data_IF_807615326561
#
_entry.id   IF_807615326561
#
_cell.length_a   1.000
_cell.length_b   1.000
_cell.length_c   1.000
_cell.angle_alpha   90.00
_cell.angle_beta   90.00
_cell.angle_gamma   90.00
#
_symmetry.space_group_name_H-M   'P 1'
#
loop_
_entity.id
_entity.type
_entity.pdbx_description
1 polymer ?
#
# COMPACT_ATOMS: atom_id res chain seq x y z
N UNK A 1 14.62 14.41 12.67
CA UNK A 1 14.54 12.98 12.23
C UNK A 1 15.04 12.31 11.00
N UNK A 2 15.59 11.58 11.49
CA UNK A 2 15.83 10.85 9.67
C UNK A 2 14.67 10.16 8.87
N UNK A 3 14.80 10.01 8.02
CA UNK A 3 13.62 9.12 7.73
C UNK A 3 14.72 8.28 5.96
N UNK A 4 13.48 7.96 5.24
CA UNK A 4 13.70 6.52 4.00
C UNK A 4 15.01 8.00 3.22
N UNK A 5 14.81 9.25 3.00
CA UNK A 5 15.82 9.77 1.94
C UNK A 5 16.66 10.24 2.28
N UNK A 6 16.98 10.29 4.01
CA UNK A 6 18.42 9.72 4.20
C UNK A 6 19.44 8.65 4.24
N UNK A 7 18.77 7.30 4.43
CA UNK A 7 18.89 6.40 3.26
C UNK A 7 19.08 5.72 1.97
N UNK A 8 18.65 7.28 1.12
CA UNK A 8 18.30 6.68 -0.62
C UNK A 8 19.21 7.99 -0.83
N UNK A 9 19.78 8.95 -0.01
CA UNK A 9 20.53 9.95 -0.69
C UNK A 9 21.81 10.17 -0.43
N UNK A 10 21.86 9.88 1.72
CA UNK A 10 23.09 9.79 2.17
C UNK A 10 23.59 8.91 2.72
N UNK A 11 23.04 7.24 2.45
CA UNK A 11 23.56 6.08 2.46
C UNK A 11 23.48 5.59 3.66
N UNK A 12 22.65 6.48 4.79
CA UNK A 12 22.23 6.23 5.78
C UNK A 12 21.60 4.44 6.20
N UNK A 13 22.59 3.72 6.74
CA UNK A 13 21.63 2.74 7.19
C UNK A 13 20.66 2.87 7.95
N UNK A 14 19.74 1.51 6.46
CA UNK A 14 18.31 1.39 7.02
C UNK A 14 17.54 1.51 8.52
N UNK A 15 18.25 0.67 9.30
CA UNK A 15 18.43 0.11 10.28
C UNK A 15 18.04 1.62 11.69
N UNK A 16 19.56 2.38 11.31
CA UNK A 16 18.96 3.49 12.10
C UNK A 16 18.70 4.72 11.78
N UNK A 17 17.38 4.44 10.77
CA UNK A 17 16.27 5.39 10.65
C UNK A 17 14.82 5.10 10.74
N UNK A 18 14.92 3.47 11.60
CA UNK A 18 13.75 3.10 11.79
C UNK A 18 13.16 3.55 13.73
N UNK A 19 12.03 4.15 13.38
CA UNK A 19 11.37 4.91 14.51
C UNK A 19 10.80 3.41 15.26
N UNK A 20 10.41 3.81 16.56
CA UNK A 20 10.15 2.49 17.45
C UNK A 20 8.39 3.14 18.03
N UNK A 21 7.44 2.35 17.58
CA UNK A 21 6.37 2.71 17.98
C UNK A 21 5.47 1.66 19.00
N UNK A 22 4.31 1.55 18.86
CA UNK A 22 3.82 0.97 20.15
C UNK A 22 3.80 -0.67 19.94
N UNK A 23 3.63 -1.52 20.73
CA UNK A 23 3.90 -2.79 20.76
C UNK A 23 4.80 -3.66 19.86
N UNK A 24 5.91 -2.72 19.63
CA UNK A 24 7.09 -3.19 18.96
C UNK A 24 7.00 -2.88 17.62
N UNK A 25 5.86 -2.02 16.84
CA UNK A 25 6.01 -1.57 15.44
C UNK A 25 7.10 -1.03 15.36
N UNK A 26 7.78 -1.03 14.38
CA UNK A 26 9.04 -0.16 14.10
C UNK A 26 8.87 0.53 12.16
N UNK A 27 8.69 2.20 12.14
CA UNK A 27 8.19 2.47 11.04
C UNK A 27 9.55 3.25 10.71
N UNK A 28 9.09 3.02 9.57
CA UNK A 28 10.29 3.74 8.46
C UNK A 28 9.44 4.96 7.51
N UNK A 29 9.52 6.16 7.72
CA UNK A 29 9.00 7.18 7.64
C UNK A 29 9.62 7.89 6.44
N UNK A 30 8.46 7.74 5.66
CA UNK A 30 8.69 8.68 4.06
C UNK A 30 8.70 10.58 5.11
N UNK A 31 9.31 11.34 3.89
CA UNK A 31 9.62 12.91 4.19
C UNK A 31 8.45 13.06 3.25
N UNK A 32 7.84 13.81 4.54
CA UNK A 32 6.05 15.19 4.26
C UNK A 32 7.16 15.58 3.28
N UNK A 33 5.84 15.86 2.23
CA UNK A 33 6.10 16.78 1.13
C UNK A 33 7.22 16.54 0.04
N UNK A 34 8.13 15.20 0.27
CA UNK A 34 8.86 14.70 -0.95
C UNK A 34 8.51 14.73 -1.96
N UNK A 35 8.02 15.50 -2.73
CA UNK A 35 7.61 15.16 -4.38
C UNK A 35 9.15 14.13 -4.84
N UNK A 36 9.83 14.26 -5.06
CA UNK A 36 11.57 13.11 -4.63
C UNK A 36 10.77 11.65 -4.83
N UNK A 37 10.52 11.19 -3.49
CA UNK A 37 9.81 10.06 -3.79
C UNK A 37 8.63 9.50 -4.39
N UNK A 38 7.55 10.18 -4.91
CA UNK A 38 6.94 10.12 -5.89
C UNK A 38 7.49 9.50 -7.55
N UNK A 39 8.66 10.70 -7.56
CA UNK A 39 9.48 10.25 -9.18
C UNK A 39 11.27 9.79 -8.50
N UNK A 40 11.06 9.02 -7.80
CA UNK A 40 12.50 7.80 -8.06
C UNK A 40 12.52 7.60 -9.62
N UNK A 41 14.05 7.65 -9.81
CA UNK A 41 14.07 7.18 -10.79
C UNK A 41 14.45 5.20 -10.83
N UNK A 42 14.81 4.77 -11.92
CA UNK A 42 14.86 3.31 -11.59
C UNK A 42 15.78 2.96 -10.33
N UNK A 43 17.23 3.44 -10.53
CA UNK A 43 17.86 2.99 -9.95
C UNK A 43 17.76 3.36 -8.53
N UNK A 44 17.22 4.30 -8.18
CA UNK A 44 16.49 4.57 -6.94
C UNK A 44 15.08 4.01 -6.19
N UNK A 45 14.36 3.64 -6.88
CA UNK A 45 13.56 2.47 -6.65
C UNK A 45 14.07 1.09 -6.12
N UNK A 46 15.07 0.80 -7.12
CA UNK A 46 15.73 -0.62 -7.18
C UNK A 46 16.69 -0.45 -5.58
N UNK A 47 17.11 0.88 -5.03
CA UNK A 47 17.96 0.94 -3.75
C UNK A 47 16.80 0.98 -2.95
N UNK A 48 16.00 1.28 -3.19
CA UNK A 48 14.64 1.54 -1.77
C UNK A 48 14.46 0.13 -1.34
N UNK A 49 13.90 -0.58 -2.70
CA UNK A 49 13.99 -1.81 -2.64
C UNK A 49 14.38 -2.92 -1.85
N UNK A 50 16.09 -2.55 -2.12
CA UNK A 50 17.21 -3.27 -1.41
C UNK A 50 17.50 -2.77 -0.10
N UNK A 51 17.00 -1.63 0.13
CA UNK A 51 17.31 -1.15 1.62
C UNK A 51 15.86 -2.00 2.26
N UNK A 52 14.64 -2.14 1.66
CA UNK A 52 13.81 -2.74 2.86
C UNK A 52 13.77 -4.02 2.75
N UNK A 53 14.56 -4.50 1.70
CA UNK A 53 14.55 -6.23 2.09
C UNK A 53 15.83 -6.38 3.27
N UNK A 54 16.79 -6.15 3.46
CA UNK A 54 17.19 -6.20 4.18
C UNK A 54 16.87 -6.03 5.84
N UNK A 55 15.58 -5.84 5.97
CA UNK A 55 14.37 -6.01 7.22
C UNK A 55 13.51 -7.22 7.26
N UNK A 56 13.95 -7.85 6.00
CA UNK A 56 13.02 -8.86 5.92
C UNK A 56 13.34 -9.80 6.85
N UNK A 57 14.25 -10.05 7.63
CA UNK A 57 15.05 -11.17 8.72
C UNK A 57 14.47 -10.44 10.10
N UNK A 58 14.10 -9.19 10.41
CA UNK A 58 13.90 -8.41 11.32
C UNK A 58 12.39 -8.67 11.76
N UNK A 59 11.36 -8.80 10.76
CA UNK A 59 10.10 -8.03 11.12
C UNK A 59 9.43 -9.64 10.81
N UNK A 60 8.28 -10.06 11.42
CA UNK A 60 7.13 -10.99 10.60
C UNK A 60 6.27 -10.63 9.53
N UNK A 61 6.37 -9.19 9.69
CA UNK A 61 5.69 -8.70 8.10
C UNK A 61 6.05 -7.17 8.19
N UNK A 62 6.42 -6.75 6.75
CA UNK A 62 6.61 -5.62 6.52
C UNK A 62 5.31 -5.41 5.76
N UNK A 63 4.73 -3.78 6.21
CA UNK A 63 3.61 -3.56 5.46
C UNK A 63 4.68 -2.29 4.89
N UNK A 64 4.68 -2.05 3.42
CA UNK A 64 5.03 -0.61 2.99
C UNK A 64 3.52 0.26 2.20
N UNK A 65 3.48 1.09 2.85
CA UNK A 65 2.48 1.93 2.56
C UNK A 65 2.41 2.62 1.39
N UNK A 66 1.86 2.90 0.48
CA UNK A 66 2.29 3.67 -0.79
C UNK A 66 0.92 5.14 -1.17
N UNK A 67 1.16 5.46 -1.92
CA UNK A 67 0.14 6.95 -2.33
C UNK A 67 -1.05 6.51 -3.40
N UNK A 68 -1.78 6.70 -3.10
CA UNK A 68 -2.73 6.40 -4.56
C UNK A 68 -2.48 6.31 -5.61
N UNK A 69 -2.98 5.87 -6.69
CA UNK A 69 -2.71 5.96 -7.79
C UNK A 69 -1.76 4.54 -8.24
N UNK A 70 -1.80 4.83 -9.97
CA UNK A 70 -0.87 3.26 -10.51
C UNK A 70 0.25 4.15 -10.67
N UNK A 71 1.14 4.62 -9.99
CA UNK A 71 2.28 5.20 -10.28
C UNK A 71 3.42 4.15 -10.52
N UNK A 72 4.69 4.32 -11.45
CA UNK A 72 5.44 3.74 -11.91
C UNK A 72 6.36 2.94 -10.34
N UNK A 73 6.68 3.54 -8.94
CA UNK A 73 7.53 3.18 -7.88
C UNK A 73 6.19 2.40 -6.94
N UNK A 74 4.97 3.07 -7.20
CA UNK A 74 3.94 2.12 -6.71
C UNK A 74 3.79 0.65 -7.40
N UNK A 75 4.12 0.78 -8.43
CA UNK A 75 3.84 -0.40 -8.96
C UNK A 75 5.06 -1.23 -8.96
N UNK A 76 6.13 -0.44 -8.71
CA UNK A 76 7.42 -1.64 -8.69
C UNK A 76 7.68 -1.91 -7.40
N UNK A 77 7.23 -1.04 -6.30
CA UNK A 77 6.88 -1.75 -5.04
C UNK A 77 6.33 -2.81 -4.80
N UNK A 78 4.97 -2.82 -5.32
CA UNK A 78 4.10 -3.89 -5.48
C UNK A 78 4.70 -5.37 -5.81
N UNK A 79 5.53 -5.19 -7.59
CA UNK A 79 6.40 -6.04 -7.78
C UNK A 79 7.18 -6.74 -6.94
N UNK A 80 7.70 -6.22 -6.25
CA UNK A 80 8.43 -6.60 -5.14
C UNK A 80 7.99 -7.42 -4.11
N UNK A 81 6.79 -6.38 -3.55
CA UNK A 81 6.28 -7.80 -2.39
C UNK A 81 6.08 -9.14 -2.74
N UNK A 82 5.39 -9.83 -1.64
CA UNK A 82 4.56 -10.93 -1.74
C UNK A 82 3.53 -10.87 -1.87
N UNK A 83 2.46 -10.14 -1.15
CA UNK A 83 1.10 -9.70 -1.60
C UNK A 83 0.85 -8.19 -1.91
N UNK A 84 0.14 -7.64 -3.13
CA UNK A 84 -0.14 -7.12 -3.35
C UNK A 84 -1.76 -6.27 -3.12
N UNK A 85 -2.04 -5.96 -2.05
CA UNK A 85 -3.57 -5.43 -1.18
C UNK A 85 -3.75 -3.91 -2.09
N UNK A 86 -4.48 -4.36 -3.06
CA UNK A 86 -5.31 -3.11 -3.16
C UNK A 86 -6.99 -2.33 -2.30
N UNK A 87 -6.68 -1.98 -2.08
CA UNK A 87 -7.91 -1.09 -1.21
C UNK A 87 -8.95 -0.53 -1.86
N UNK A 88 -10.27 -1.11 -2.20
CA UNK A 88 -11.55 -0.82 -2.59
C UNK A 88 -12.39 0.32 -1.95
N UNK A 89 -12.57 1.52 -2.04
CA UNK A 89 -13.88 2.22 -1.67
C UNK A 89 -14.57 2.28 -2.54
N UNK A 90 -16.18 2.22 -1.66
CA UNK A 90 -16.95 1.97 -2.54
C UNK A 90 -17.83 3.38 -3.47
N UNK A 91 -17.03 4.54 -3.27
CA UNK A 91 -17.32 5.41 -3.97
C UNK A 91 -16.48 5.38 -5.89
N UNK A 92 -17.33 5.95 -6.41
CA UNK A 92 -16.64 5.41 -7.99
C UNK A 92 -15.35 6.33 -8.63
N UNK A 93 -14.70 6.91 -7.63
CA UNK A 93 -13.65 7.15 -8.39
C UNK A 93 -12.31 6.21 -7.46
N UNK A 94 -12.82 5.59 -6.44
CA UNK A 94 -12.33 4.01 -5.54
C UNK A 94 -11.70 3.24 -6.49
N UNK A 95 -13.28 2.77 -7.42
CA UNK A 95 -13.16 1.93 -8.64
C UNK A 95 -12.31 1.98 -9.59
N UNK A 96 -12.61 3.61 -9.94
CA UNK A 96 -12.06 3.25 -10.95
C UNK A 96 -9.87 3.55 -10.75
N UNK A 97 -9.61 4.18 -9.41
CA UNK A 97 -8.17 4.26 -8.75
C UNK A 97 -8.27 2.53 -8.72
N UNK A 98 -8.61 1.45 -8.05
CA UNK A 98 -8.51 0.26 -7.64
C UNK A 98 -8.23 -0.55 -8.55
N UNK A 99 -9.03 -0.19 -9.80
CA UNK A 99 -9.14 -0.95 -11.29
C UNK A 99 -7.46 0.03 -12.12
N UNK A 100 -7.09 0.89 -12.35
CA UNK A 100 -6.04 1.13 -12.66
C UNK A 100 -5.36 0.91 -11.82
N UNK A 101 -4.75 0.47 -10.89
CA UNK A 101 -4.17 0.03 -10.02
C UNK A 101 -3.64 -1.69 -9.91
N UNK A 102 -4.56 -2.07 -10.45
CA UNK A 102 -4.57 -3.56 -10.83
C UNK A 102 -3.85 -4.00 -12.62
N UNK A 103 -4.56 -2.48 -13.55
CA UNK A 103 -4.01 -2.82 -14.63
C UNK A 103 -2.80 -2.69 -15.03
N UNK A 104 -2.55 -1.84 -14.13
CA UNK A 104 -1.04 -0.88 -13.90
C UNK A 104 0.05 -2.45 -13.51
N UNK A 105 -0.33 -2.78 -12.64
CA UNK A 105 0.56 -4.15 -11.76
C UNK A 105 0.35 -5.21 -12.68
N UNK A 106 -0.70 -5.28 -13.69
CA UNK A 106 -0.95 -6.39 -14.74
C UNK A 106 0.47 -6.19 -16.25
N UNK A 107 -0.32 -4.96 -16.36
CA UNK A 107 0.33 -4.48 -17.46
C UNK A 107 1.97 -4.61 -17.74
N UNK A 108 2.34 -4.11 -16.55
CA UNK A 108 4.07 -3.39 -16.53
C UNK A 108 4.77 -4.39 -15.75
N UNK A 109 4.03 -5.20 -14.78
CA UNK A 109 5.11 -6.03 -13.77
C UNK A 109 4.34 -7.42 -14.21
N UNK A 110 3.41 -7.77 -14.87
CA UNK A 110 3.21 -8.76 -14.80
C UNK A 110 2.22 -9.95 -13.87
N UNK A 111 1.53 -9.01 -12.62
CA UNK A 111 1.03 -9.27 -11.72
C UNK A 111 -0.26 -9.72 -11.79
N UNK A 112 -0.19 -11.67 -11.26
CA UNK A 112 -1.82 -12.11 -11.76
C UNK A 112 -2.62 -12.14 -10.67
N UNK A 113 -1.79 -12.33 -9.05
CA UNK A 113 -2.90 -12.43 -8.02
C UNK A 113 -2.73 -11.18 -7.18
N UNK A 114 -3.91 -11.00 -7.05
CA UNK A 114 -4.06 -9.33 -6.35
C UNK A 114 -4.81 -9.58 -5.06
N UNK A 115 -4.84 -8.95 -3.84
CA UNK A 115 -5.43 -9.07 -2.48
C UNK A 115 -6.50 -7.82 -2.80
N UNK A 116 -7.83 -8.18 -2.52
CA UNK A 116 -8.56 -6.81 -2.13
C UNK A 116 -9.59 -6.48 -0.62
N UNK A 117 -9.36 -5.65 -0.14
CA UNK A 117 -10.19 -4.86 1.08
C UNK A 117 -10.90 -4.02 1.05
N UNK A 118 -12.09 -4.11 1.26
CA UNK A 118 -13.17 -3.11 0.89
C UNK A 118 -13.16 -2.47 2.24
N UNK A 119 -12.62 -0.79 2.22
CA UNK A 119 -12.91 0.26 3.60
C UNK A 119 -14.15 1.23 3.26
N UNK A 120 -14.42 1.65 4.53
CA UNK A 120 -15.86 2.26 4.77
C UNK A 120 -17.01 1.54 3.78
N UNK A 121 -17.02 0.32 4.54
CA UNK A 121 -18.25 -0.23 4.20
C UNK A 121 -19.11 -0.31 5.32
N UNK A 122 -20.22 0.10 5.41
CA UNK A 122 -21.54 -0.01 6.27
C UNK A 122 -21.28 -1.48 6.83
N UNK A 123 -21.53 -2.65 5.96
CA UNK A 123 -21.96 -3.90 6.04
C UNK A 123 -21.14 -4.60 5.73
N UNK A 124 -20.84 -6.32 5.57
CA UNK A 124 -20.39 -6.66 5.41
C UNK A 124 -20.64 -7.45 4.09
N UNK A 125 -21.99 -7.41 4.14
CA UNK A 125 -22.83 -8.06 2.60
C UNK A 125 -22.75 -6.74 1.68
N UNK A 126 -22.44 -5.22 1.75
CA UNK A 126 -22.07 -4.09 1.51
C UNK A 126 -21.12 -4.42 0.61
N UNK A 127 -20.07 -4.73 1.58
CA UNK A 127 -18.50 -4.96 0.73
C UNK A 127 -18.35 -6.10 0.07
N UNK A 128 -19.41 -7.26 0.60
CA UNK A 128 -19.22 -8.15 -0.51
C UNK A 128 -20.13 -8.08 -1.82
N UNK A 129 -20.38 -7.13 -2.06
CA UNK A 129 -21.65 -6.84 -3.19
C UNK A 129 -20.78 -6.17 -3.87
N UNK A 130 -19.95 -4.80 -3.61
CA UNK A 130 -19.00 -3.85 -4.02
C UNK A 130 -17.63 -4.65 -4.32
N UNK A 131 -17.45 -5.66 -3.77
CA UNK A 131 -16.20 -6.56 -4.34
C UNK A 131 -16.61 -7.64 -6.05
N UNK A 132 -17.36 -8.20 -5.34
CA UNK A 132 -18.22 -9.08 -6.33
C UNK A 132 -18.55 -8.25 -7.75
N UNK A 133 -18.64 -7.53 -7.82
CA UNK A 133 -18.91 -6.15 -8.60
C UNK A 133 -17.69 -5.56 -9.62
N UNK A 134 -17.15 -5.39 -8.39
CA UNK A 134 -15.39 -4.63 -8.41
C UNK A 134 -15.02 -6.20 -9.57
N UNK A 135 -14.70 -7.21 -8.93
CA UNK A 135 -13.87 -8.29 -9.38
C UNK A 135 -14.95 -8.86 -10.76
N UNK A 136 -15.84 -8.83 -10.80
CA UNK A 136 -16.69 -9.08 -12.25
C UNK A 136 -16.12 -8.11 -13.34
N UNK A 137 -15.93 -6.85 -13.17
CA UNK A 137 -15.55 -5.67 -14.01
C UNK A 137 -13.99 -6.00 -14.50
N UNK A 138 -13.14 -6.36 -13.42
CA UNK A 138 -11.50 -6.75 -13.52
C UNK A 138 -11.57 -8.13 -14.42
N UNK A 139 -12.46 -9.15 -14.03
CA UNK A 139 -12.38 -10.37 -15.02
C UNK A 139 -12.33 -10.45 -16.49
N UNK A 140 -13.71 -9.20 -16.51
CA UNK A 140 -14.08 -9.25 -18.01
C UNK A 140 -13.13 -8.45 -19.11
N UNK A 141 -11.80 -8.20 -18.39
CA UNK A 141 -10.93 -7.74 -19.37
C UNK A 141 -9.17 -7.69 -18.71
N UNK A 142 -9.01 -8.74 -18.00
CA UNK A 142 -8.18 -9.20 -17.36
C UNK A 142 -7.77 -10.80 -17.01
N UNK A 143 -6.91 -11.26 -17.20
CA UNK A 143 -6.66 -12.77 -17.04
C UNK A 143 -5.99 -12.56 -15.53
N UNK A 144 -6.47 -12.23 -14.58
CA UNK A 144 -5.83 -12.28 -13.33
C UNK A 144 -6.73 -12.30 -11.75
N UNK A 145 -6.49 -13.25 -10.97
CA UNK A 145 -7.09 -13.37 -9.71
C UNK A 145 -7.15 -12.20 -8.58
N UNK A 146 -8.49 -12.18 -8.61
CA UNK A 146 -8.44 -11.06 -6.96
C UNK A 146 -9.64 -11.90 -6.09
N UNK A 147 -8.84 -11.63 -5.31
CA UNK A 147 -9.10 -12.47 -3.53
C UNK A 147 -9.71 -11.39 -2.76
N UNK A 148 -10.61 -11.74 -2.43
CA UNK A 148 -11.24 -11.42 -0.85
C UNK A 148 -10.52 -11.11 0.69
N UNK A 149 -10.08 -10.16 0.82
CA UNK A 149 -9.24 -10.36 2.06
C UNK A 149 -10.54 -9.99 3.24
N UNK A 150 -11.33 -9.16 3.14
CA UNK A 150 -12.47 -8.77 4.02
C UNK A 150 -12.67 -7.26 3.67
N UNK A 151 -13.39 -6.72 5.20
CA UNK A 151 -13.42 -5.57 4.91
C UNK A 151 -12.99 -4.60 6.14
N UNK A 152 -12.87 -3.21 6.44
CA UNK A 152 -12.73 -2.51 7.08
C UNK A 152 -14.17 -1.45 7.36
N UNK A 153 -14.80 -1.45 8.64
CA UNK A 153 -16.29 -0.96 8.24
C UNK A 153 -16.17 0.81 8.73
N UNK A 154 -16.70 1.42 8.10
CA UNK A 154 -16.85 3.17 8.43
C UNK A 154 -17.13 2.93 9.69
N UNK A 155 -15.92 4.02 10.30
CA UNK A 155 -16.17 4.12 12.05
C UNK A 155 -14.95 5.44 12.41
N UNK A 156 -16.33 6.15 12.62
CA UNK A 156 -15.81 7.74 13.31
C UNK A 156 -15.15 7.53 13.99
N UNK A 157 -14.48 6.43 15.08
CA UNK A 157 -13.03 6.67 15.69
C UNK A 157 -11.71 6.78 15.34
N UNK A 158 -11.90 6.05 13.93
CA UNK A 158 -10.73 6.41 13.09
C UNK A 158 -10.65 7.80 12.25
N UNK A 159 -12.16 8.39 11.80
CA UNK A 159 -12.04 9.71 11.48
C UNK A 159 -11.68 10.73 12.56
N UNK A 160 -11.91 10.29 13.85
CA UNK A 160 -11.30 11.40 15.04
C UNK A 160 -9.89 10.99 14.71
N UNK A 161 -9.54 9.97 15.07
CA UNK A 161 -7.70 9.53 15.00
C UNK A 161 -7.11 10.28 14.23
N UNK A 162 -8.04 10.13 13.12
CA UNK A 162 -6.92 10.95 11.90
C UNK A 162 -6.54 12.24 12.34
N UNK A 163 -8.01 12.73 12.66
CA UNK A 163 -7.86 14.06 13.15
C UNK A 163 -7.25 14.58 13.86
N UNK A 164 -6.68 13.67 15.22
CA UNK A 164 -5.94 14.24 16.20
C UNK A 164 -4.49 13.96 16.02
N UNK A 165 -4.39 12.80 15.43
CA UNK A 165 -3.23 12.49 14.53
C UNK A 165 -2.85 11.15 15.53
N UNK A 166 -3.50 10.84 16.26
CA UNK A 166 -3.36 9.57 17.15
C UNK A 166 -3.58 8.54 16.61
N UNK A 167 -3.39 7.54 16.45
CA UNK A 167 -3.31 5.63 16.54
C UNK A 167 -4.55 5.20 16.70
N UNK A 168 -5.31 4.69 16.22
CA UNK A 168 -6.17 4.06 16.59
C UNK A 168 -6.14 2.85 17.52
N UNK A 169 -4.91 2.13 17.39
CA UNK A 169 -4.74 0.74 18.12
C UNK A 169 -3.91 1.11 18.71
N UNK A 170 -3.92 1.74 20.46
CA UNK A 170 -2.84 1.32 21.32
C UNK A 170 -3.12 0.28 22.18
#
# INVERSE_FOLDING_TARGET
TLDIMDVLVDGVPVRDVLHRGPKGLRLLAGRTGATELLNLDDSRTEALIQAINTLEDECDYLVVDTSAGAESNTLACAAAADHFVVVLVGQATGFVDAYAMIKGGFKQHGITNFSLVVNMAESEEEARSLFETFQKTVLRFMPVQVDYCGYLPYSRAFYNAAVSCQPVAT
#
